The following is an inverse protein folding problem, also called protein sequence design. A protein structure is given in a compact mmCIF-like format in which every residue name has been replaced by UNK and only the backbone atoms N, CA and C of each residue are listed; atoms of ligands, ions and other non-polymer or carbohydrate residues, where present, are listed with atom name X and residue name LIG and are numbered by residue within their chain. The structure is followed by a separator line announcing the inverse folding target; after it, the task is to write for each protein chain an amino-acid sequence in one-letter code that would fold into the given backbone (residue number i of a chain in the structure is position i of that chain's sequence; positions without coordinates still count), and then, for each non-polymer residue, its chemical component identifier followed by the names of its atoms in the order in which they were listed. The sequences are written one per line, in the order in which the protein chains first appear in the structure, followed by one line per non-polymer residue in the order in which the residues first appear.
data_IF_566902684463
#
_entry.id   IF_566902684463
#
_cell.length_a   1.000
_cell.length_b   1.000
_cell.length_c   1.000
_cell.angle_alpha   90.00
_cell.angle_beta   90.00
_cell.angle_gamma   90.00
#
_symmetry.space_group_name_H-M   'P 1'
#
loop_
_entity.id
_entity.type
_entity.pdbx_description
1 polymer ?
#
# COMPACT_ATOMS: atom_id res chain seq x y z
N UNK A 1 20.11 -25.69 2.58
CA UNK A 1 21.29 -25.17 2.86
C UNK A 1 22.41 -25.64 2.10
N UNK A 2 22.82 -26.52 2.60
CA UNK A 2 24.18 -27.17 2.27
C UNK A 2 24.14 -26.79 0.63
N UNK A 3 23.68 -26.92 -0.19
CA UNK A 3 23.30 -26.93 -1.67
C UNK A 3 23.61 -26.30 -2.55
N UNK A 4 24.19 -25.01 -1.37
CA UNK A 4 24.03 -23.22 -2.12
C UNK A 4 23.07 -23.13 -3.31
N UNK A 5 21.75 -23.23 -3.53
CA UNK A 5 20.81 -23.27 -4.58
C UNK A 5 20.94 -21.54 -5.01
N UNK A 6 20.53 -21.21 -6.45
CA UNK A 6 20.87 -19.44 -7.04
C UNK A 6 19.46 -19.03 -5.64
N UNK A 7 18.13 -19.66 -6.02
CA UNK A 7 17.40 -18.75 -5.44
C UNK A 7 17.02 -19.91 -3.90
N UNK A 8 16.40 -18.98 -2.80
CA UNK A 8 16.23 -19.71 -1.18
C UNK A 8 15.34 -19.23 -1.22
N UNK A 9 13.75 -19.84 -0.93
CA UNK A 9 12.44 -19.59 -0.42
C UNK A 9 12.18 -20.31 0.79
N UNK A 10 11.98 -19.04 2.13
CA UNK A 10 11.58 -19.53 3.35
C UNK A 10 10.03 -18.58 3.73
N UNK A 11 9.26 -19.25 3.96
CA UNK A 11 7.61 -19.06 4.75
C UNK A 11 8.33 -19.24 6.08
N UNK A 12 7.99 -17.90 7.02
CA UNK A 12 8.04 -17.74 8.45
C UNK A 12 9.42 -19.04 8.71
N UNK A 13 10.43 -18.52 8.16
CA UNK A 13 11.80 -19.42 9.09
C UNK A 13 11.78 -18.76 10.54
N UNK A 14 11.90 -18.17 10.88
CA UNK A 14 11.80 -17.22 12.56
C UNK A 14 10.89 -18.55 13.39
N UNK A 15 9.24 -18.68 13.09
CA UNK A 15 8.74 -19.73 13.96
C UNK A 15 9.35 -21.04 14.13
N UNK A 16 9.24 -20.88 15.97
CA UNK A 16 9.84 -21.92 16.63
C UNK A 16 11.45 -22.13 16.69
N UNK A 17 12.26 -20.66 16.69
CA UNK A 17 13.83 -20.48 16.59
C UNK A 17 13.66 -19.64 18.05
N UNK A 18 15.12 -20.38 18.44
CA UNK A 18 15.35 -19.56 19.62
C UNK A 18 16.29 -18.44 19.49
N UNK A 19 16.72 -17.55 20.35
CA UNK A 19 17.17 -16.15 19.55
C UNK A 19 18.74 -16.45 18.72
N UNK A 20 19.42 -17.84 19.27
CA UNK A 20 20.55 -17.81 18.78
C UNK A 20 20.49 -18.49 17.50
N UNK A 21 19.52 -19.28 17.01
CA UNK A 21 18.80 -19.75 15.89
C UNK A 21 18.66 -18.46 15.32
N UNK A 22 17.81 -17.76 15.35
CA UNK A 22 17.30 -16.41 14.79
C UNK A 22 18.80 -15.64 14.50
N UNK A 23 19.71 -15.49 14.94
CA UNK A 23 20.96 -14.67 14.85
C UNK A 23 21.91 -15.56 13.93
N UNK A 24 21.88 -16.78 13.79
CA UNK A 24 23.04 -17.35 13.20
C UNK A 24 22.61 -17.67 11.52
N UNK A 25 20.93 -17.38 11.69
CA UNK A 25 19.83 -17.43 10.20
C UNK A 25 20.13 -16.24 9.75
N UNK A 26 19.87 -14.73 10.61
CA UNK A 26 20.45 -13.25 10.29
C UNK A 26 21.79 -13.10 9.68
N UNK A 27 22.43 -14.06 9.76
CA UNK A 27 24.10 -13.89 9.55
C UNK A 27 24.35 -14.27 8.26
N UNK A 28 23.72 -15.69 7.84
CA UNK A 28 23.31 -16.78 7.26
C UNK A 28 22.91 -16.04 5.79
N UNK A 29 22.07 -15.43 5.77
CA UNK A 29 20.99 -14.94 4.85
C UNK A 29 22.11 -13.59 4.45
N UNK A 30 22.33 -12.66 5.06
CA UNK A 30 22.77 -11.43 4.60
C UNK A 30 24.28 -11.77 3.69
N UNK A 31 24.86 -12.71 4.05
CA UNK A 31 26.01 -13.51 3.77
C UNK A 31 25.81 -14.70 2.47
N UNK A 32 24.45 -14.21 1.96
CA UNK A 32 24.52 -14.99 1.09
C UNK A 32 24.06 -14.90 -0.93
N UNK A 33 24.64 -15.41 -1.34
CA UNK A 33 25.29 -14.66 -2.80
C UNK A 33 23.86 -15.28 -3.80
N UNK A 34 23.31 -16.12 -3.40
CA UNK A 34 21.85 -16.23 -4.44
C UNK A 34 20.71 -15.37 -4.13
N UNK A 35 19.69 -15.52 -4.57
CA UNK A 35 18.33 -14.73 -4.18
C UNK A 35 17.58 -15.17 -3.04
N UNK A 36 17.57 -14.35 -1.84
CA UNK A 36 16.25 -15.00 -0.76
C UNK A 36 15.10 -14.25 -1.49
N UNK A 37 13.74 -15.12 -1.14
CA UNK A 37 12.22 -15.10 -0.97
C UNK A 37 12.29 -15.29 0.13
N UNK A 38 11.58 -14.22 1.51
CA UNK A 38 11.27 -14.64 2.64
C UNK A 38 9.91 -14.25 2.70
N UNK A 39 9.04 -14.62 3.52
CA UNK A 39 7.89 -14.42 4.38
C UNK A 39 7.89 -14.52 5.97
N UNK A 40 7.77 -13.54 6.47
CA UNK A 40 7.59 -13.29 7.50
C UNK A 40 7.30 -12.55 8.01
N UNK A 41 6.42 -12.67 9.65
CA UNK A 41 5.57 -11.52 10.26
C UNK A 41 6.50 -10.42 10.95
N UNK A 42 7.89 -11.00 11.47
CA UNK A 42 9.10 -10.23 12.35
C UNK A 42 9.60 -9.59 11.83
N UNK A 43 9.34 -8.49 12.08
CA UNK A 43 9.60 -6.80 11.05
C UNK A 43 10.77 -6.66 11.78
N UNK A 44 11.52 -7.07 12.60
CA UNK A 44 13.16 -6.87 13.12
C UNK A 44 13.61 -7.62 12.35
N UNK A 45 13.47 -9.21 11.63
CA UNK A 45 14.14 -9.72 11.33
C UNK A 45 14.27 -9.41 9.81
N UNK A 46 12.89 -9.06 9.48
CA UNK A 46 12.96 -8.57 7.96
C UNK A 46 13.93 -7.20 7.70
N UNK A 47 13.95 -6.26 8.66
CA UNK A 47 14.79 -5.10 8.83
C UNK A 47 16.51 -5.48 8.65
N UNK A 48 16.44 -6.21 9.23
CA UNK A 48 18.00 -6.22 8.95
C UNK A 48 18.71 -7.33 7.93
N UNK A 49 17.98 -8.04 6.80
CA UNK A 49 18.28 -9.04 6.06
C UNK A 49 17.67 -7.93 4.52
N UNK A 50 15.78 -7.94 4.71
CA UNK A 50 16.16 -7.64 3.30
C UNK A 50 16.23 -6.04 2.55
N UNK A 51 16.53 -6.28 1.25
CA UNK A 51 17.18 -5.26 0.42
C UNK A 51 15.51 -4.33 -0.12
N UNK A 52 14.85 -5.39 -0.51
CA UNK A 52 13.36 -4.85 -1.54
C UNK A 52 12.25 -5.74 -0.70
N UNK A 53 11.52 -5.09 -0.54
CA UNK A 53 10.09 -5.39 -0.14
C UNK A 53 9.11 -5.61 -1.20
N UNK A 54 8.44 -6.56 -1.74
CA UNK A 54 7.33 -6.66 -2.60
C UNK A 54 6.05 -6.88 -1.49
N UNK A 55 5.25 -5.87 -2.04
CA UNK A 55 3.79 -5.89 -1.36
C UNK A 55 2.65 -6.33 -2.22
N UNK A 56 1.51 -7.15 -2.17
CA UNK A 56 0.90 -7.69 -3.09
C UNK A 56 -0.60 -7.18 -2.32
N UNK A 57 -1.44 -6.24 -2.41
CA UNK A 57 -2.40 -5.50 -2.63
C UNK A 57 -3.68 -5.68 -3.28
N UNK A 58 -4.51 -6.12 -2.83
CA UNK A 58 -5.70 -6.27 -4.20
C UNK A 58 -5.64 -6.46 -5.45
N UNK A 59 -4.64 -7.31 -5.62
CA UNK A 59 -4.42 -8.41 -6.81
C UNK A 59 -3.25 -7.12 -7.71
N UNK A 60 -2.77 -6.13 -6.93
CA UNK A 60 -1.49 -5.83 -7.87
C UNK A 60 -0.34 -5.84 -6.72
N UNK A 61 0.86 -5.84 -7.46
CA UNK A 61 2.25 -6.33 -6.28
C UNK A 61 2.76 -4.89 -7.05
N UNK A 62 3.43 -4.03 -5.78
CA UNK A 62 4.02 -3.34 -5.57
C UNK A 62 5.60 -3.38 -4.82
N UNK A 63 6.73 -3.08 -5.49
CA UNK A 63 7.97 -3.39 -5.69
C UNK A 63 8.90 -2.10 -4.32
N UNK A 64 9.05 -1.75 -3.36
CA UNK A 64 9.76 -1.09 -2.68
C UNK A 64 11.13 -1.49 -2.64
N UNK A 65 12.03 -0.18 -2.93
CA UNK A 65 13.83 -0.36 -2.53
C UNK A 65 13.95 -0.16 -1.16
N UNK A 66 14.45 -1.01 -0.71
CA UNK A 66 14.92 -0.54 0.72
C UNK A 66 14.81 -1.49 1.73
N UNK A 67 14.89 -1.47 2.99
CA UNK A 67 14.57 -2.38 4.23
C UNK A 67 12.92 -2.16 4.74
N UNK A 68 12.56 -3.42 5.32
CA UNK A 68 11.10 -2.89 6.25
C UNK A 68 10.51 -1.61 6.57
N UNK A 69 11.69 -0.88 7.60
CA UNK A 69 11.32 0.76 8.04
C UNK A 69 11.68 1.44 6.67
N UNK A 70 11.99 1.03 5.62
CA UNK A 70 12.06 2.28 4.49
C UNK A 70 11.02 2.26 3.92
N UNK A 71 10.45 0.90 3.71
CA UNK A 71 8.76 0.11 2.88
C UNK A 71 7.75 0.80 3.77
N UNK A 72 8.14 0.84 5.41
CA UNK A 72 6.97 1.38 5.92
C UNK A 72 6.45 3.21 5.93
N UNK A 73 7.93 3.50 5.94
CA UNK A 73 8.26 5.21 5.39
C UNK A 73 7.37 5.62 4.35
N UNK A 74 7.73 4.74 3.31
CA UNK A 74 7.29 5.40 1.64
C UNK A 74 5.53 4.40 1.62
N UNK A 75 5.38 3.56 2.28
CA UNK A 75 3.86 3.19 2.06
C UNK A 75 2.74 4.32 2.54
N UNK A 76 3.42 4.67 4.15
CA UNK A 76 3.09 5.79 4.56
C UNK A 76 2.94 6.92 4.04
N UNK A 77 3.63 7.76 3.33
CA UNK A 77 3.73 8.91 2.46
C UNK A 77 3.32 8.74 1.20
N UNK A 78 2.80 7.22 0.39
CA UNK A 78 2.25 7.53 -0.60
C UNK A 78 0.88 7.39 -0.72
N UNK A 79 0.38 6.40 0.85
CA UNK A 79 -1.13 6.65 1.01
C UNK A 79 -1.50 8.10 1.42
N UNK A 80 -0.58 8.87 2.36
CA UNK A 80 -1.27 10.00 2.55
C UNK A 80 -1.32 11.16 1.75
N UNK A 81 -0.07 10.97 0.07
CA UNK A 81 -0.33 11.55 -0.74
C UNK A 81 -1.81 11.45 -1.75
N UNK A 82 -2.35 10.06 -1.63
CA UNK A 82 -2.79 9.84 -1.73
C UNK A 82 -4.82 10.07 -1.09
N UNK A 83 -4.31 10.48 0.10
CA UNK A 83 -5.85 10.93 0.48
C UNK A 83 -5.87 12.46 0.01
N UNK A 84 -4.44 13.17 0.55
CA UNK A 84 -4.96 14.97 0.17
C UNK A 84 -5.00 15.11 -1.64
N UNK A 85 -4.86 13.90 -2.55
CA UNK A 85 -5.35 14.02 -3.98
C UNK A 85 -6.74 13.90 -4.08
N UNK A 86 -7.38 12.76 -3.04
CA UNK A 86 -8.75 12.86 -2.98
C UNK A 86 -9.40 13.59 -2.45
N UNK A 87 -8.86 14.23 -1.03
CA UNK A 87 -9.54 15.17 -0.83
C UNK A 87 -9.44 16.42 -1.48
N UNK A 88 -8.96 16.72 -1.76
CA UNK A 88 -8.56 18.00 -3.04
C UNK A 88 -9.34 18.08 -4.07
N UNK A 89 -9.61 16.74 -4.90
CA UNK A 89 -10.99 16.61 -5.79
C UNK A 89 -12.30 16.81 -5.12
N UNK A 90 -12.65 16.12 -3.72
CA UNK A 90 -13.59 16.40 -3.30
C UNK A 90 -13.66 17.73 -2.86
N UNK A 91 -13.20 18.74 -2.62
CA UNK A 91 -13.57 20.21 -2.66
C UNK A 91 -13.28 20.71 -3.83
N UNK A 92 -12.86 20.22 -4.88
CA UNK A 92 -13.10 20.54 -6.16
C UNK A 92 -14.17 20.61 -6.93
N UNK A 93 -14.89 18.94 -6.70
CA UNK A 93 -15.97 18.86 -6.85
C UNK A 93 -16.93 19.58 -6.08
N UNK A 94 -16.56 19.43 -4.76
CA UNK A 94 -18.08 19.93 -3.81
C UNK A 94 -18.44 21.83 -4.48
N UNK A 95 -17.21 22.85 -4.72
CA UNK A 95 -16.81 24.06 -5.33
C UNK A 95 -17.35 23.69 -6.70
N UNK A 96 -17.58 22.93 -7.33
CA UNK A 96 -18.07 22.96 -8.73
C UNK A 96 -19.81 22.97 -8.74
N UNK A 97 -19.58 22.16 -7.79
CA UNK A 97 -21.50 21.91 -7.57
C UNK A 97 -22.28 23.16 -7.38
N UNK A 98 -21.52 23.37 -6.27
CA UNK A 98 -21.83 25.39 -5.29
C UNK A 98 -22.03 26.23 -6.56
N UNK A 99 -21.21 26.23 -7.77
CA UNK A 99 -20.84 27.25 -8.37
C UNK A 99 -21.99 26.90 -9.87
N UNK A 100 -22.38 25.62 -9.87
CA UNK A 100 -23.35 24.82 -10.70
C UNK A 100 -25.06 25.49 -10.59
N UNK A 101 -25.26 25.21 -8.75
CA UNK A 101 -26.29 25.49 -8.76
C UNK A 101 -26.55 27.00 -8.26
N UNK A 102 -25.52 27.79 -8.17
CA UNK A 102 -25.78 29.47 -8.42
C UNK A 102 -26.01 29.85 -9.39
N UNK A 103 -25.39 29.37 -10.95
CA UNK A 103 -25.70 29.48 -12.60
C UNK A 103 -27.15 28.83 -12.36
N UNK A 104 -27.71 28.01 -11.91
CA UNK A 104 -28.72 27.22 -11.93
C UNK A 104 -30.13 28.32 -11.56
N UNK A 105 -29.93 29.22 -10.43
CA UNK A 105 -30.61 30.23 -9.62
C UNK A 105 -30.69 31.59 -10.63
N UNK A 106 -30.05 31.76 -12.05
CA UNK A 106 -29.88 32.54 -12.55
C UNK A 106 -31.29 32.31 -13.55
N UNK A 107 -32.16 33.20 -14.17
CA UNK A 107 -33.46 32.91 -15.09
C UNK A 107 -32.67 32.70 -16.46
N UNK A 108 -31.23 33.13 -16.51
CA UNK A 108 -31.43 33.74 -17.90
C UNK A 108 -30.69 33.06 -18.39
N UNK A 109 -30.69 32.32 -19.99
CA UNK A 109 -30.35 31.23 -20.82
C UNK A 109 -28.95 30.74 -21.06
N UNK A 110 -28.17 32.08 -20.76
CA UNK A 110 -26.85 32.22 -20.74
C UNK A 110 -25.78 31.53 -19.92
N UNK A 111 -26.58 31.90 -18.74
CA UNK A 111 -26.37 30.51 -17.32
C UNK A 111 -26.56 29.72 -17.35
N UNK A 112 -27.82 29.05 -17.96
CA UNK A 112 -28.25 27.60 -18.00
C UNK A 112 -26.88 26.83 -18.78
N UNK A 113 -26.57 27.24 -19.98
CA UNK A 113 -25.93 27.07 -20.87
C UNK A 113 -24.42 26.83 -20.06
N UNK A 114 -24.06 27.05 -19.59
CA UNK A 114 -22.48 27.48 -18.53
C UNK A 114 -22.77 26.48 -17.31
N UNK A 115 -23.74 26.59 -17.13
CA UNK A 115 -23.96 25.15 -16.01
C UNK A 115 -23.81 24.02 -16.50
N UNK A 116 -24.52 23.75 -17.54
CA UNK A 116 -24.60 23.24 -18.44
C UNK A 116 -23.23 22.07 -18.71
N UNK A 117 -22.71 23.04 -19.65
CA UNK A 117 -21.39 22.77 -19.95
C UNK A 117 -20.34 22.39 -18.86
N UNK A 118 -20.23 22.80 -17.28
CA UNK A 118 -19.81 22.64 -16.18
C UNK A 118 -19.99 21.13 -15.48
N UNK A 119 -21.57 20.59 -15.77
CA UNK A 119 -22.08 19.44 -14.74
C UNK A 119 -21.52 18.47 -16.16
N UNK A 120 -21.14 18.80 -17.51
CA UNK A 120 -20.64 17.45 -18.21
C UNK A 120 -19.28 17.73 -17.96
N UNK A 121 -18.46 19.08 -17.70
CA UNK A 121 -16.91 18.71 -17.56
C UNK A 121 -16.51 17.48 -16.27
N UNK A 122 -17.69 18.11 -15.28
CA UNK A 122 -17.55 17.10 -14.23
C UNK A 122 -18.24 15.67 -13.96
N UNK A 123 -19.31 15.63 -14.66
CA UNK A 123 -19.48 13.96 -15.16
C UNK A 123 -18.57 13.33 -16.32
N UNK A 124 -17.34 13.74 -16.58
CA UNK A 124 -16.61 13.40 -17.09
C UNK A 124 -14.72 13.36 -16.75
N UNK A 125 -15.23 14.12 -15.27
CA UNK A 125 -13.89 14.16 -14.75
C UNK A 125 -13.58 12.47 -13.97
N UNK A 126 -12.60 12.11 -14.06
CA UNK A 126 -12.11 10.63 -13.70
C UNK A 126 -11.66 10.40 -11.88
N UNK A 127 -12.89 10.20 -11.64
CA UNK A 127 -12.87 10.34 -9.91
C UNK A 127 -11.69 9.19 -9.49
N UNK A 128 -11.18 9.73 -8.29
CA UNK A 128 -10.15 9.48 -7.50
C UNK A 128 -10.63 8.01 -6.09
N UNK A 129 -10.67 7.16 -6.13
CA UNK A 129 -11.17 6.17 -5.30
C UNK A 129 -10.57 6.60 -3.84
N UNK A 130 -11.62 6.61 -2.73
CA UNK A 130 -11.09 7.30 -1.91
C UNK A 130 -10.22 5.86 -1.21
N UNK A 131 -8.66 6.62 -0.46
CA UNK A 131 -7.70 5.47 -0.26
C UNK A 131 -8.35 4.21 0.91
N UNK A 132 -8.35 3.01 1.16
CA UNK A 132 -9.04 2.49 2.43
C UNK A 132 -8.32 3.08 3.80
N UNK A 133 -8.82 3.17 4.58
CA UNK A 133 -8.50 3.65 5.92
C UNK A 133 -7.93 2.36 6.70
N UNK A 134 -6.78 2.28 6.99
CA UNK A 134 -6.06 1.41 7.89
C UNK A 134 -7.23 1.45 9.23
N UNK A 135 -7.72 0.56 9.54
CA UNK A 135 -8.47 0.87 10.94
C UNK A 135 -7.44 0.75 12.10
N UNK A 136 -6.79 1.82 12.66
CA UNK A 136 -5.84 1.46 13.31
C UNK A 136 -6.21 0.86 14.65
N UNK A 137 -8.23 0.75 14.76
CA UNK A 137 -8.56 -0.42 15.86
C UNK A 137 -9.11 -1.38 15.41
N UNK A 138 -8.26 -2.65 15.34
CA UNK A 138 -8.70 -4.12 15.33
C UNK A 138 -10.10 -3.95 16.46
N UNK A 139 -11.38 -4.18 15.70
CA UNK A 139 -12.19 -4.46 16.22
C UNK A 139 -12.93 -6.19 15.84
N UNK A 140 -11.92 -6.79 16.98
CA UNK A 140 -11.66 -8.30 16.35
C UNK A 140 -13.23 -8.76 16.73
N UNK A 141 -14.24 -9.16 15.44
CA UNK A 141 -15.07 -9.99 15.63
C UNK A 141 -14.41 -10.99 14.75
N UNK A 142 -14.43 -11.92 16.17
CA UNK A 142 -14.06 -13.21 16.33
C UNK A 142 -15.39 -14.22 15.06
N UNK A 143 -15.86 -14.15 13.64
CA UNK A 143 -15.91 -14.62 12.53
C UNK A 143 -14.85 -15.72 12.09
N UNK A 144 -15.10 -17.10 12.28
CA UNK A 144 -13.74 -18.01 11.09
C UNK A 144 -14.08 -17.40 9.80
N UNK A 145 -13.58 -16.67 8.83
CA UNK A 145 -12.91 -16.49 7.73
C UNK A 145 -11.96 -15.81 7.60
N UNK A 146 -11.32 -16.60 6.84
CA UNK A 146 -9.77 -15.77 5.81
C UNK A 146 -9.00 -14.58 6.41
N UNK A 147 -7.74 -14.07 7.38
CA UNK A 147 -7.11 -13.19 6.90
C UNK A 147 -6.29 -13.64 6.19
N UNK A 148 -5.95 -13.33 5.29
CA UNK A 148 -3.98 -13.32 4.51
C UNK A 148 -3.85 -12.28 4.50
N UNK A 149 -3.45 -11.31 5.24
CA UNK A 149 -2.46 -10.28 5.04
C UNK A 149 -0.91 -11.37 4.65
N UNK A 150 -0.77 -11.36 3.69
CA UNK A 150 0.51 -11.80 3.14
C UNK A 150 1.43 -11.15 2.71
N UNK A 151 2.52 -10.64 3.52
CA UNK A 151 3.60 -9.21 3.11
C UNK A 151 4.58 -10.45 2.51
N UNK A 152 5.14 -10.39 1.47
CA UNK A 152 5.88 -11.33 0.49
C UNK A 152 6.98 -9.98 0.65
N UNK A 153 8.64 -10.75 1.01
CA UNK A 153 9.54 -10.04 1.48
C UNK A 153 11.13 -10.94 0.26
N UNK A 154 11.22 -9.97 -0.62
CA UNK A 154 12.11 -10.48 -1.69
C UNK A 154 13.38 -9.57 -1.53
N UNK A 155 14.62 -10.31 -1.02
CA UNK A 155 15.88 -10.39 -1.04
C UNK A 155 16.82 -10.75 -1.95
N UNK A 156 17.25 -9.74 -2.35
CA UNK A 156 18.05 -10.10 -3.80
C UNK A 156 19.65 -9.11 -2.75
N UNK A 157 20.67 -10.33 -2.66
CA UNK A 157 22.05 -10.14 -2.33
C UNK A 157 22.82 -9.96 -2.95
#
# INVERSE_FOLDING_TARGET
LLEKPDIIMLDEPTNHLDLTSIKWLETYLSNYNGAVLIIAHDRYFLDKIVTKVIEIENTHCHVYDGNYSDFSVKKKQLRQAQLNLYLKQQSEIKHQEEVIAKLRSYKQEKFYKRAESREKALANMERIDKPEELKDVMNIKLEPDCISCTVVVLTVV
#
